data_IF_543539084937
#
_entry.id   IF_543539084937
#
_cell.length_a   1.000
_cell.length_b   1.000
_cell.length_c   1.000
_cell.angle_alpha   90.00
_cell.angle_beta   90.00
_cell.angle_gamma   90.00
#
_symmetry.space_group_name_H-M   'P 1'
#
loop_
_entity.id
_entity.type
_entity.pdbx_description
1 polymer ?
#
# COMPACT_ATOMS: atom_id res chain seq x y z
N UNK A 1 -52.97 -38.43 37.76
CA UNK A 1 -51.29 -38.74 37.63
C UNK A 1 -51.29 -38.56 35.66
N UNK A 2 -51.21 -37.05 35.23
CA UNK A 2 -50.57 -36.76 34.99
C UNK A 2 -50.32 -35.56 34.58
N UNK A 3 -49.22 -34.77 34.89
CA UNK A 3 -49.17 -33.04 34.78
C UNK A 3 -48.51 -33.31 33.68
N UNK A 4 -48.55 -32.14 32.54
CA UNK A 4 -47.90 -31.54 31.67
C UNK A 4 -47.74 -30.25 32.09
N UNK A 5 -46.19 -30.35 32.62
CA UNK A 5 -45.64 -29.02 33.28
C UNK A 5 -44.75 -28.85 31.51
N UNK A 6 -45.43 -27.46 31.28
CA UNK A 6 -44.80 -26.73 30.61
C UNK A 6 -43.99 -25.56 31.45
N UNK A 7 -43.05 -25.85 31.51
CA UNK A 7 -42.18 -24.99 32.13
C UNK A 7 -41.09 -24.63 30.92
N UNK A 8 -41.07 -23.88 30.53
CA UNK A 8 -40.15 -22.49 30.36
C UNK A 8 -39.14 -22.44 29.71
N UNK A 9 -39.58 -21.64 28.48
CA UNK A 9 -38.40 -20.81 28.00
C UNK A 9 -37.00 -20.94 28.15
N UNK A 10 -36.02 -22.01 27.01
CA UNK A 10 -35.02 -21.84 27.09
C UNK A 10 -34.64 -20.84 25.98
N UNK A 11 -33.96 -19.82 26.33
CA UNK A 11 -33.51 -18.76 25.36
C UNK A 11 -33.79 -18.48 24.04
N UNK A 12 -34.10 -17.61 23.23
CA UNK A 12 -33.22 -16.87 22.03
C UNK A 12 -31.84 -15.96 22.35
N UNK A 13 -31.31 -15.68 21.91
CA UNK A 13 -29.96 -15.05 21.82
C UNK A 13 -28.69 -16.39 21.88
N UNK A 14 -28.57 -16.67 20.87
CA UNK A 14 -26.95 -16.78 20.35
C UNK A 14 -26.72 -15.25 19.23
N UNK A 15 -27.01 -14.13 19.58
CA UNK A 15 -26.73 -13.00 18.77
C UNK A 15 -25.28 -13.09 18.36
N UNK A 16 -24.85 -12.88 16.73
CA UNK A 16 -23.97 -12.80 16.90
C UNK A 16 -22.67 -12.18 17.35
N UNK A 17 -21.39 -12.91 16.82
CA UNK A 17 -20.15 -12.06 17.06
C UNK A 17 -19.13 -12.50 16.22
N UNK A 18 -19.07 -13.00 15.14
CA UNK A 18 -18.04 -13.39 14.08
C UNK A 18 -18.67 -12.28 12.73
N UNK A 19 -17.80 -10.57 13.31
CA UNK A 19 -18.09 -9.51 12.23
C UNK A 19 -16.49 -8.83 12.27
N UNK A 20 -16.02 -9.03 13.06
CA UNK A 20 -15.27 -7.90 13.43
C UNK A 20 -13.66 -8.06 12.66
N UNK A 21 -13.20 -9.04 12.20
CA UNK A 21 -11.66 -9.70 12.16
C UNK A 21 -11.82 -9.05 10.16
N UNK A 22 -12.66 -8.84 9.08
CA UNK A 22 -12.99 -8.68 8.15
C UNK A 22 -12.94 -7.12 7.12
N UNK A 23 -13.48 -6.64 8.28
CA UNK A 23 -13.52 -4.62 8.14
C UNK A 23 -12.19 -3.98 8.32
N UNK A 24 -11.55 -4.50 9.27
CA UNK A 24 -10.45 -4.03 9.98
C UNK A 24 -9.21 -3.95 8.63
N UNK A 25 -9.57 -5.53 8.01
CA UNK A 25 -8.42 -6.03 6.65
C UNK A 25 -9.01 -5.46 5.90
N UNK A 26 -10.02 -5.33 5.50
CA UNK A 26 -10.23 -4.51 4.27
C UNK A 26 -10.08 -3.08 4.11
N UNK A 27 -10.55 -2.14 5.89
CA UNK A 27 -9.93 -1.06 5.77
C UNK A 27 -8.35 -0.82 5.78
N UNK A 28 -7.72 -1.71 6.01
CA UNK A 28 -6.15 -2.12 5.84
C UNK A 28 -5.51 -1.65 4.70
N UNK A 29 -6.56 -2.63 4.04
CA UNK A 29 -6.16 -2.61 2.25
C UNK A 29 -6.65 -1.88 1.44
N UNK A 30 -7.46 -1.05 2.20
CA UNK A 30 -8.10 0.26 1.30
C UNK A 30 -6.58 1.31 1.07
N UNK A 31 -6.64 1.41 2.90
CA UNK A 31 -5.65 2.69 3.33
C UNK A 31 -4.24 2.46 2.19
N UNK A 32 -3.62 1.09 2.40
CA UNK A 32 -2.87 0.96 1.17
C UNK A 32 -2.41 1.19 0.03
N UNK A 33 -3.90 0.95 -0.53
CA UNK A 33 -4.12 1.35 -2.07
C UNK A 33 -3.97 3.11 -2.08
N UNK A 34 -4.71 3.65 -1.23
CA UNK A 34 -4.82 4.97 -0.95
C UNK A 34 -3.28 5.66 -1.13
N UNK A 35 -2.51 4.93 -0.20
CA UNK A 35 -1.38 5.71 0.06
C UNK A 35 -0.19 5.34 -1.09
N UNK A 36 -0.25 4.35 -1.80
CA UNK A 36 0.18 3.86 -3.13
C UNK A 36 -0.03 4.58 -4.31
N UNK A 37 -1.62 5.04 -4.28
CA UNK A 37 -1.92 6.16 -5.09
C UNK A 37 -1.84 7.55 -5.12
N UNK A 38 -1.26 7.92 -3.63
CA UNK A 38 -0.37 9.22 -3.60
C UNK A 38 0.66 8.97 -3.72
N UNK A 39 1.25 8.22 -3.72
CA UNK A 39 2.98 8.24 -4.26
C UNK A 39 3.35 8.24 -5.80
N UNK A 40 2.51 6.96 -6.27
CA UNK A 40 2.30 7.36 -7.88
C UNK A 40 1.50 8.79 -8.66
N UNK A 41 0.74 9.78 -7.86
CA UNK A 41 0.61 11.04 -8.09
C UNK A 41 1.40 11.98 -7.55
N UNK A 42 2.19 11.58 -7.08
CA UNK A 42 3.29 12.24 -6.59
C UNK A 42 4.42 11.84 -7.29
N UNK A 43 4.91 10.69 -7.88
CA UNK A 43 5.69 10.59 -8.89
C UNK A 43 5.09 10.82 -10.47
N UNK A 44 4.18 10.65 -10.73
CA UNK A 44 3.58 11.26 -12.26
C UNK A 44 3.94 13.10 -11.79
N UNK A 45 3.60 13.27 -11.10
CA UNK A 45 3.88 15.21 -11.18
C UNK A 45 5.44 15.50 -11.42
N UNK A 46 6.35 14.85 -10.02
CA UNK A 46 7.53 14.96 -9.92
C UNK A 46 8.38 14.86 -11.15
N UNK A 47 7.81 14.34 -12.25
CA UNK A 47 8.58 13.09 -13.26
C UNK A 47 8.09 13.71 -14.82
N UNK A 48 6.62 14.07 -14.80
CA UNK A 48 5.92 14.37 -15.77
C UNK A 48 5.37 13.42 -16.48
N UNK A 49 5.34 12.20 -15.93
CA UNK A 49 4.35 11.18 -16.47
C UNK A 49 2.89 11.20 -16.21
N UNK A 50 2.23 10.38 -17.13
CA UNK A 50 0.66 9.78 -17.32
C UNK A 50 0.48 9.06 -15.86
N UNK A 51 0.06 9.54 -14.69
CA UNK A 51 -0.25 8.72 -13.82
C UNK A 51 -0.77 7.31 -14.20
N UNK A 52 -1.95 7.61 -15.08
CA UNK A 52 -2.24 6.35 -15.69
C UNK A 52 -1.69 5.75 -15.88
N UNK A 53 -0.95 5.78 -17.04
CA UNK A 53 0.23 4.79 -17.47
C UNK A 53 1.40 4.26 -16.52
N UNK A 54 1.46 4.81 -15.36
CA UNK A 54 2.28 4.15 -14.14
C UNK A 54 1.46 3.29 -12.99
N UNK A 55 -0.07 3.03 -13.33
CA UNK A 55 -0.90 2.71 -13.14
C UNK A 55 -0.96 1.60 -13.92
N UNK A 56 -1.08 1.23 -15.22
CA UNK A 56 -1.25 0.19 -15.81
C UNK A 56 -0.49 -1.19 -15.65
N UNK A 57 -1.46 -2.41 -15.50
CA UNK A 57 -0.66 -3.60 -15.68
C UNK A 57 0.26 -4.05 -16.80
N UNK A 58 0.93 -5.05 -16.40
CA UNK A 58 2.08 -5.16 -17.48
C UNK A 58 3.56 -4.74 -17.97
N UNK A 59 4.27 -5.04 -18.72
CA UNK A 59 5.86 -4.78 -18.88
C UNK A 59 5.71 -3.02 -19.44
N UNK A 60 5.97 -1.88 -18.53
CA UNK A 60 6.04 -0.61 -19.36
C UNK A 60 7.63 -0.61 -19.74
N UNK A 61 8.08 0.12 -20.85
CA UNK A 61 9.24 0.52 -21.07
C UNK A 61 9.37 1.83 -20.93
N UNK A 62 11.01 1.90 -21.03
CA UNK A 62 11.77 3.23 -21.00
C UNK A 62 11.79 3.93 -19.58
N UNK A 63 11.48 5.36 -19.59
CA UNK A 63 11.20 6.26 -18.82
C UNK A 63 10.40 5.94 -17.63
N UNK A 64 8.58 5.40 -17.97
CA UNK A 64 7.68 4.83 -17.45
C UNK A 64 8.03 3.67 -16.58
N UNK A 65 8.89 2.91 -17.05
CA UNK A 65 9.09 2.02 -16.18
C UNK A 65 10.13 2.45 -14.81
N UNK A 66 11.19 3.26 -15.22
CA UNK A 66 11.81 3.69 -14.38
C UNK A 66 10.82 4.25 -12.96
N UNK A 67 10.06 4.80 -13.58
CA UNK A 67 9.60 6.04 -12.45
C UNK A 67 8.51 5.36 -11.58
N UNK A 68 7.85 4.44 -12.02
CA UNK A 68 7.19 2.71 -11.33
C UNK A 68 8.32 2.13 -10.19
N UNK A 69 9.38 1.72 -10.65
CA UNK A 69 10.62 1.36 -9.95
C UNK A 69 10.43 2.80 -8.57
N UNK A 70 11.01 3.98 -9.20
CA UNK A 70 11.20 4.83 -8.39
C UNK A 70 9.92 4.67 -7.44
N UNK A 71 8.57 4.77 -7.68
CA UNK A 71 7.58 5.18 -6.70
C UNK A 71 7.12 3.67 -5.78
N UNK A 72 7.70 2.83 -6.68
CA UNK A 72 7.60 1.38 -5.51
C UNK A 72 8.78 1.50 -4.04
N UNK A 73 10.09 2.09 -4.51
CA UNK A 73 11.03 2.04 -3.81
C UNK A 73 10.88 3.53 -2.93
N UNK A 74 10.16 3.97 -3.27
CA UNK A 74 9.40 5.72 -2.10
C UNK A 74 8.56 5.08 -1.13
N UNK A 75 7.48 4.06 -1.72
CA UNK A 75 6.47 3.43 -0.85
C UNK A 75 6.99 2.36 0.20
N UNK A 76 7.80 2.00 -0.54
CA UNK A 76 8.90 0.61 1.01
C UNK A 76 9.75 1.68 1.79
N UNK A 77 10.30 2.83 1.37
CA UNK A 77 11.31 3.42 2.15
C UNK A 77 11.21 4.75 2.64
N UNK A 78 10.09 4.94 1.92
CA UNK A 78 9.42 6.67 3.10
C UNK A 78 8.10 6.50 3.82
N UNK A 79 7.35 5.35 3.22
CA UNK A 79 6.39 4.55 4.09
C UNK A 79 6.16 3.79 5.00
N UNK A 80 7.51 3.19 4.70
CA UNK A 80 7.89 1.87 5.98
C UNK A 80 6.81 0.62 5.20
N UNK A 81 6.59 0.51 4.05
CA UNK A 81 5.81 0.01 3.83
C UNK A 81 6.63 -1.75 3.86
N UNK A 82 5.77 -2.69 3.81
CA UNK A 82 6.21 -4.43 3.15
C UNK A 82 6.63 -4.66 1.89
N UNK A 83 7.24 -5.05 0.74
CA UNK A 83 7.24 -5.32 -0.03
C UNK A 83 6.11 -6.04 -0.33
N UNK A 84 5.47 -6.54 -0.10
CA UNK A 84 4.04 -7.32 0.03
C UNK A 84 2.68 -6.22 -0.41
N UNK A 85 3.09 -4.92 0.39
CA UNK A 85 1.96 -4.30 1.00
C UNK A 85 1.98 -3.28 -0.36
N UNK A 86 3.13 -3.01 -0.81
CA UNK A 86 3.81 -2.15 -1.91
C UNK A 86 2.94 -3.07 -3.41
N UNK A 87 3.43 -4.07 -3.49
CA UNK A 87 2.65 -5.17 -4.30
C UNK A 87 1.57 -5.37 -4.90
N UNK A 88 0.79 -5.47 -3.77
CA UNK A 88 -1.01 -4.86 -3.34
C UNK A 88 -1.25 -3.48 -4.20
N UNK A 89 -0.96 -2.48 -3.46
CA UNK A 89 -1.21 -1.31 -3.98
C UNK A 89 -1.00 -1.02 -5.23
N UNK A 90 0.39 -1.54 -6.05
CA UNK A 90 0.60 -1.13 -7.43
C UNK A 90 0.13 -2.41 -8.57
N UNK A 91 -0.59 -3.38 -7.74
CA UNK A 91 -1.22 -4.68 -8.63
C UNK A 91 0.07 -5.34 -9.36
N UNK A 92 0.82 -5.67 -8.60
CA UNK A 92 2.36 -6.15 -8.71
C UNK A 92 2.74 -7.35 -7.55
N UNK A 93 3.63 -8.78 -7.93
CA UNK A 93 4.07 -9.63 -7.07
C UNK A 93 5.50 -8.83 -6.09
N UNK A 94 5.24 -9.25 -5.19
CA UNK A 94 6.20 -8.84 -4.36
C UNK A 94 7.82 -8.95 -4.60
N UNK A 95 8.03 -10.14 -5.41
CA UNK A 95 9.41 -10.01 -6.33
C UNK A 95 9.83 -8.89 -7.14
N UNK A 96 8.53 -8.38 -7.55
CA UNK A 96 8.85 -7.24 -8.53
C UNK A 96 9.36 -6.18 -7.56
N UNK A 97 8.79 -6.15 -6.53
CA UNK A 97 9.24 -4.64 -5.96
C UNK A 97 10.35 -4.93 -5.29
N UNK A 98 10.93 -6.10 -4.65
CA UNK A 98 12.27 -6.17 -4.58
C UNK A 98 13.49 -6.14 -5.48
N UNK A 99 12.59 -6.31 -6.75
CA UNK A 99 13.70 -6.24 -7.95
C UNK A 99 13.87 -4.32 -8.23
N UNK A 100 12.72 -4.37 -7.91
CA UNK A 100 12.08 -2.84 -8.36
C UNK A 100 13.45 -1.83 -7.15
N UNK A 101 13.21 -2.75 -5.42
CA UNK A 101 14.15 -1.72 -4.58
C UNK A 101 15.48 -1.72 -4.60
N UNK A 102 16.08 -2.95 -4.78
CA UNK A 102 17.89 -3.37 -5.33
C UNK A 102 17.95 -2.45 -6.31
N UNK A 103 17.04 -2.52 -7.73
CA UNK A 103 17.46 -1.75 -8.93
C UNK A 103 17.57 -0.30 -8.42
N UNK A 104 16.95 0.35 -7.88
CA UNK A 104 16.90 1.77 -7.23
C UNK A 104 18.08 1.77 -6.65
N UNK A 105 18.22 1.20 -5.34
CA UNK A 105 19.20 1.31 -4.81
C UNK A 105 20.70 1.31 -4.95
N UNK A 106 20.89 0.15 -6.06
CA UNK A 106 22.03 0.37 -7.54
C UNK A 106 22.26 1.56 -7.90
N UNK A 107 21.14 2.03 -8.27
CA UNK A 107 21.37 3.41 -9.25
C UNK A 107 21.81 4.47 -8.21
N UNK A 108 21.59 5.00 -7.01
CA UNK A 108 22.21 5.73 -6.05
C UNK A 108 23.42 5.44 -5.86
N UNK A 109 24.25 5.27 -6.69
CA UNK A 109 25.70 5.24 -6.79
C UNK A 109 25.83 5.88 -7.49
N UNK A 110 25.22 6.77 -8.56
CA UNK A 110 25.04 8.11 -9.26
C UNK A 110 24.91 9.20 -8.77
N UNK A 111 25.60 10.25 -8.64
CA UNK A 111 25.37 11.37 -7.70
C UNK A 111 24.22 12.27 -8.50
N UNK A 112 23.94 12.07 -9.90
CA UNK A 112 22.62 13.09 -9.72
C UNK A 112 21.52 12.21 -9.97
N UNK A 113 21.36 10.66 -10.23
CA UNK A 113 20.27 10.51 -9.77
C UNK A 113 19.86 10.20 -7.99
N UNK A 114 20.93 10.09 -7.25
CA UNK A 114 20.79 10.88 -6.31
C UNK A 114 20.26 11.40 -5.29
N UNK A 115 20.70 12.52 -6.08
CA UNK A 115 20.21 13.55 -5.96
C UNK A 115 18.79 14.29 -6.03
N UNK A 116 18.25 13.50 -7.20
CA UNK A 116 16.66 13.77 -7.62
C UNK A 116 15.93 12.75 -6.63
N UNK A 117 16.78 11.54 -6.37
CA UNK A 117 15.87 10.62 -5.59
C UNK A 117 15.87 11.14 -4.09
N UNK A 118 16.55 11.86 -3.83
CA UNK A 118 16.43 12.73 -2.38
C UNK A 118 15.41 13.73 -2.44
N UNK A 119 15.06 14.40 -3.35
CA UNK A 119 14.49 15.37 -3.49
C UNK A 119 12.97 14.91 -3.41
N UNK A 120 12.31 13.84 -4.56
CA UNK A 120 11.04 12.38 -4.34
C UNK A 120 10.91 12.08 -2.99
N UNK A 121 11.98 11.72 -2.22
CA UNK A 121 11.76 11.15 -1.04
C UNK A 121 11.38 12.40 0.09
N UNK A 122 12.47 13.87 -0.05
CA UNK A 122 11.82 14.66 0.90
C UNK A 122 10.12 15.22 0.57
N UNK A 123 10.16 15.22 -0.53
CA UNK A 123 8.61 15.66 -0.97
C UNK A 123 7.31 14.65 -0.81
N UNK A 124 7.89 13.25 -1.08
CA UNK A 124 7.33 12.24 -0.28
C UNK A 124 6.86 12.27 1.67
N UNK A 125 8.28 12.51 2.00
CA UNK A 125 7.94 12.78 3.66
C UNK A 125 7.10 13.83 3.90
N UNK A 126 7.05 14.95 2.96
CA UNK A 126 6.55 16.29 3.43
C UNK A 126 5.24 16.37 3.50
N UNK A 127 4.32 15.41 1.61
CA UNK A 127 3.44 15.33 1.72
C UNK A 127 2.37 13.89 2.55
N UNK A 128 3.26 13.36 3.02
CA UNK A 128 2.72 11.56 3.74
C UNK A 128 2.82 11.99 5.23
N UNK A 129 3.61 12.56 5.86
CA UNK A 129 3.22 13.04 7.31
C UNK A 129 2.43 13.38 8.01
N UNK A 130 1.01 13.67 7.03
CA UNK A 130 -0.63 13.21 7.92
C UNK A 130 -0.72 11.98 7.99
N UNK A 131 -0.78 11.16 7.16
CA UNK A 131 -1.37 9.81 6.00
C UNK A 131 -0.62 8.76 7.11
N UNK A 132 -0.32 8.62 8.27
CA UNK A 132 0.81 7.68 8.55
C UNK A 132 -0.81 6.43 8.90
N UNK A 133 -0.70 5.44 8.35
CA UNK A 133 -1.25 4.21 8.65
C UNK A 133 -0.98 3.46 10.13
N UNK A 134 0.24 3.63 10.20
CA UNK A 134 0.76 2.57 10.90
C UNK A 134 1.06 3.51 12.26
N UNK A 135 0.47 4.06 13.05
CA UNK A 135 1.17 5.11 14.53
C UNK A 135 1.58 4.10 15.58
N UNK A 136 1.66 2.94 15.40
CA UNK A 136 2.01 2.40 16.53
C UNK A 136 2.98 0.73 16.45
N UNK A 137 3.93 0.62 15.62
CA UNK A 137 4.99 -0.27 15.65
C UNK A 137 5.73 -0.08 17.23
#
# INVERSE_FOLDING_TARGET
MVGTSAAERVGQIEDECEGGGEEDRQGREEAIVELCDCVIDLASAFYGVCGKELRMPGRSRGQVARIRQIAMYVAHTVLDMSMAEVGRGFGRDRTTVLHAVHLIEDLRDDPTFDAILARTEHIAKTVMRGRKVWSLR
#
